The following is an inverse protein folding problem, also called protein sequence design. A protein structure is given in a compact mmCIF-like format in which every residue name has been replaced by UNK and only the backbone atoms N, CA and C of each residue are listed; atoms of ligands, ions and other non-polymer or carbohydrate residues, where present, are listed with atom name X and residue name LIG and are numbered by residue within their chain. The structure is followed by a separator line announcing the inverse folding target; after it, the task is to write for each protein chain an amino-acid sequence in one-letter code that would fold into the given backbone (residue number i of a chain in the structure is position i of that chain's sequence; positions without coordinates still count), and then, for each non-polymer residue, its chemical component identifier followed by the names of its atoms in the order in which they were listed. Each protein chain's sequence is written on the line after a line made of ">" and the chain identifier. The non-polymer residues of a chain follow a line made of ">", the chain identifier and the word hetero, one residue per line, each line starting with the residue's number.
data_IF_475390532733
#
_entry.id   IF_475390532733
#
_cell.length_a   1.000
_cell.length_b   1.000
_cell.length_c   1.000
_cell.angle_alpha   90.00
_cell.angle_beta   90.00
_cell.angle_gamma   90.00
#
_symmetry.space_group_name_H-M   'P 1'
#
loop_
_entity.id
_entity.type
_entity.pdbx_description
1 polymer ?
#
# COMPACT_ATOMS: atom_id res chain seq x y z
N UNK A 1 -14.04 8.53 6.56
CA UNK A 1 -15.14 7.72 6.33
C UNK A 1 -15.22 7.18 4.88
N UNK A 2 -16.22 6.43 4.64
CA UNK A 2 -16.50 6.23 3.44
C UNK A 2 -17.51 6.66 2.76
N UNK A 3 -17.86 7.96 2.04
CA UNK A 3 -18.92 8.53 1.44
C UNK A 3 -19.70 7.58 -0.20
N UNK A 4 -21.06 7.31 0.30
CA UNK A 4 -21.07 6.51 -1.46
C UNK A 4 -22.23 7.53 -1.51
N UNK A 5 -22.60 8.59 -3.01
CA UNK A 5 -23.08 9.44 -3.25
C UNK A 5 -23.68 8.98 -4.72
N UNK A 6 -24.61 8.94 -4.53
CA UNK A 6 -25.88 8.97 -5.47
C UNK A 6 -27.11 9.96 -6.19
N UNK A 7 -26.97 10.03 -7.26
CA UNK A 7 -28.09 11.15 -8.20
C UNK A 7 -29.40 10.39 -8.92
N UNK A 8 -29.23 9.17 -8.91
CA UNK A 8 -30.95 8.51 -9.28
C UNK A 8 -31.00 7.68 -8.29
N UNK A 9 -32.64 7.38 -8.58
CA UNK A 9 -33.07 6.34 -7.53
C UNK A 9 -32.77 5.05 -7.37
N UNK A 10 -32.52 4.86 -8.86
CA UNK A 10 -31.46 3.44 -9.21
C UNK A 10 -29.97 3.03 -8.37
N UNK A 11 -29.55 4.15 -8.33
CA UNK A 11 -28.13 4.43 -7.72
C UNK A 11 -27.90 4.84 -5.88
N UNK A 12 -29.13 5.37 -5.79
CA UNK A 12 -29.37 5.15 -4.55
C UNK A 12 -29.59 3.44 -3.47
N UNK A 13 -30.83 2.64 -4.58
CA UNK A 13 -30.75 1.48 -4.07
C UNK A 13 -29.39 0.85 -4.49
N UNK A 14 -28.19 1.24 -5.41
CA UNK A 14 -27.03 0.62 -5.08
C UNK A 14 -26.52 1.13 -4.29
N UNK A 15 -26.47 2.38 -3.54
CA UNK A 15 -25.24 2.61 -2.32
C UNK A 15 -25.70 2.17 -1.10
N UNK A 16 -27.37 1.90 -0.45
CA UNK A 16 -27.93 1.16 0.12
C UNK A 16 -27.39 -0.31 0.43
N UNK A 17 -27.18 -1.11 -1.11
CA UNK A 17 -26.47 -1.96 -0.73
C UNK A 17 -25.60 -2.29 -0.63
N UNK A 18 -24.40 -1.19 -0.99
CA UNK A 18 -23.27 -1.40 -0.55
C UNK A 18 -23.12 -0.94 0.99
N UNK A 19 -23.90 0.14 1.04
CA UNK A 19 -23.74 0.18 3.06
C UNK A 19 -23.68 -0.93 3.76
N UNK A 20 -24.87 -1.62 3.62
CA UNK A 20 -24.91 -2.98 4.38
C UNK A 20 -23.19 -4.01 4.19
N UNK A 21 -22.48 -3.72 3.43
CA UNK A 21 -21.16 -4.79 3.24
C UNK A 21 -20.32 -3.92 3.24
N UNK A 22 -20.26 -2.40 3.52
CA UNK A 22 -18.93 -1.86 4.12
C UNK A 22 -19.24 -1.04 5.28
N UNK A 23 -18.31 -1.48 6.29
CA UNK A 23 -17.42 -0.87 7.58
C UNK A 23 -17.74 0.80 7.22
N UNK A 24 -17.99 1.61 8.26
CA UNK A 24 -17.82 2.88 8.46
C UNK A 24 -17.80 3.65 6.91
N UNK A 25 -18.79 3.51 6.24
CA UNK A 25 -19.53 4.27 5.56
C UNK A 25 -21.25 4.68 5.29
N UNK A 26 -21.08 6.35 4.53
CA UNK A 26 -22.24 6.78 4.84
C UNK A 26 -23.05 6.98 3.19
N UNK A 27 -24.19 6.99 3.50
CA UNK A 27 -24.71 7.01 1.88
C UNK A 27 -25.61 8.64 1.81
N UNK A 28 -25.30 9.20 0.60
CA UNK A 28 -25.34 10.31 0.50
C UNK A 28 -26.47 10.68 -1.35
N UNK A 29 -27.61 10.81 -1.05
CA UNK A 29 -28.78 10.43 -1.82
C UNK A 29 -29.22 12.19 -2.76
N UNK A 30 -28.37 12.41 -3.88
CA UNK A 30 -29.08 14.12 -3.92
C UNK A 30 -28.60 14.92 -3.19
N UNK A 31 -27.32 15.29 -2.05
CA UNK A 31 -26.80 16.21 -1.61
C UNK A 31 -26.79 17.20 -1.71
N UNK A 32 -27.28 17.98 -1.00
CA UNK A 32 -27.41 20.09 -1.58
C UNK A 32 -26.82 20.97 -0.15
N UNK A 33 -25.78 21.51 -0.93
CA UNK A 33 -25.16 21.82 -2.27
C UNK A 33 -24.29 20.63 -2.95
N UNK A 34 -24.54 20.16 -4.06
CA UNK A 34 -24.01 18.85 -4.26
C UNK A 34 -22.51 19.24 -4.50
N UNK A 35 -21.70 20.37 -5.18
CA UNK A 35 -20.60 20.41 -5.50
C UNK A 35 -19.79 20.59 -4.01
N UNK A 36 -20.06 21.31 -2.84
CA UNK A 36 -19.47 22.09 -1.96
C UNK A 36 -19.30 20.57 -0.58
N UNK A 37 -20.45 20.21 -1.06
CA UNK A 37 -20.62 18.93 -0.27
C UNK A 37 -19.66 17.91 -0.32
N UNK A 38 -19.35 17.34 -1.75
CA UNK A 38 -18.74 16.40 -1.85
C UNK A 38 -16.94 17.03 -2.35
N UNK A 39 -16.90 18.18 -2.78
CA UNK A 39 -15.81 18.42 -2.40
C UNK A 39 -15.46 18.65 -0.91
N UNK A 40 -15.95 18.91 -0.25
CA UNK A 40 -15.57 19.00 1.34
C UNK A 40 -15.14 17.75 1.71
N UNK A 41 -15.87 16.84 1.81
CA UNK A 41 -15.66 15.44 1.65
C UNK A 41 -13.89 14.69 1.37
N UNK A 42 -14.29 15.07 0.10
CA UNK A 42 -12.85 14.93 -0.79
C UNK A 42 -11.27 15.63 0.36
N UNK A 43 -11.86 16.46 0.64
CA UNK A 43 -10.50 17.89 1.39
C UNK A 43 -10.36 17.43 2.56
N UNK A 44 -11.53 16.81 3.13
CA UNK A 44 -11.40 16.09 4.74
C UNK A 44 -10.65 14.51 4.60
N UNK A 45 -10.25 13.93 3.53
CA UNK A 45 -9.78 12.96 3.48
C UNK A 45 -10.79 11.82 3.67
N UNK A 46 -11.86 11.79 3.14
CA UNK A 46 -13.01 10.76 3.01
C UNK A 46 -12.85 10.20 1.28
N UNK A 47 -12.82 8.87 1.57
CA UNK A 47 -12.90 8.12 0.44
C UNK A 47 -14.48 7.78 -0.56
N UNK A 48 -14.32 8.68 -1.68
CA UNK A 48 -15.57 8.61 -1.88
C UNK A 48 -15.96 7.42 -3.59
N UNK A 49 -17.11 7.08 -3.09
CA UNK A 49 -17.89 6.08 -4.27
C UNK A 49 -19.20 7.08 -4.72
N UNK A 50 -18.84 7.38 -5.90
CA UNK A 50 -19.34 8.33 -7.10
C UNK A 50 -20.53 7.50 -8.21
N UNK A 51 -21.83 7.48 -7.51
CA UNK A 51 -22.48 6.50 -8.47
C UNK A 51 -23.21 7.16 -9.24
N UNK A 52 -22.51 7.92 -10.64
CA UNK A 52 -23.17 9.17 -11.83
C UNK A 52 -22.49 8.59 -12.66
N UNK A 53 -22.40 9.28 -13.53
CA UNK A 53 -21.42 9.54 -15.15
C UNK A 53 -20.30 10.16 -14.52
N UNK A 54 -18.96 9.59 -14.58
CA UNK A 54 -17.99 10.16 -14.63
C UNK A 54 -17.21 11.42 -14.94
N UNK A 55 -18.33 12.09 -15.82
CA UNK A 55 -18.23 13.77 -15.91
C UNK A 55 -18.76 14.54 -14.85
N UNK A 56 -19.51 13.79 -14.10
CA UNK A 56 -19.90 14.63 -12.84
C UNK A 56 -18.87 14.56 -12.32
N UNK A 57 -18.39 13.82 -11.40
CA UNK A 57 -17.27 13.15 -10.76
C UNK A 57 -15.96 14.23 -11.35
N UNK A 58 -15.76 14.18 -12.31
CA UNK A 58 -14.37 15.04 -12.61
C UNK A 58 -14.64 16.62 -12.53
N UNK A 59 -15.88 16.89 -13.30
CA UNK A 59 -16.10 18.40 -13.28
C UNK A 59 -16.34 19.15 -11.38
N UNK A 60 -16.78 17.96 -10.82
CA UNK A 60 -16.95 18.43 -9.81
C UNK A 60 -15.59 18.22 -8.74
N UNK A 61 -14.52 17.56 -8.87
CA UNK A 61 -13.80 16.95 -7.68
C UNK A 61 -12.07 18.11 -8.49
N UNK A 62 -12.58 18.17 -9.51
CA UNK A 62 -11.19 19.05 -10.86
C UNK A 62 -10.10 20.49 -9.96
N UNK A 63 -11.19 21.00 -9.39
CA UNK A 63 -11.09 22.25 -8.73
C UNK A 63 -10.05 22.08 -7.21
N UNK A 64 -10.35 20.53 -6.81
CA UNK A 64 -9.62 20.49 -5.36
C UNK A 64 -8.64 19.61 -5.30
N UNK A 65 -8.52 18.77 -6.73
CA UNK A 65 -7.69 17.78 -6.65
C UNK A 65 -6.27 18.41 -6.58
N UNK A 66 -5.27 17.59 -6.04
CA UNK A 66 -3.68 18.22 -5.40
C UNK A 66 -2.85 16.98 -6.38
N UNK A 67 -3.26 15.98 -5.98
CA UNK A 67 -1.92 14.88 -6.31
C UNK A 67 -1.87 13.44 -5.56
N UNK A 68 -2.04 12.59 -6.74
CA UNK A 68 -1.90 11.32 -6.07
C UNK A 68 -0.88 10.27 -4.16
N UNK A 69 -0.67 11.28 -3.92
CA UNK A 69 -0.48 10.99 -3.06
C UNK A 69 -1.30 11.78 -1.10
N UNK A 70 -1.93 12.78 -1.73
CA UNK A 70 -2.76 13.60 -0.42
C UNK A 70 -3.97 13.30 -0.86
N UNK A 71 -4.76 12.90 -1.90
CA UNK A 71 -6.38 12.86 -2.46
C UNK A 71 -6.34 11.59 -1.89
N UNK A 72 -8.11 11.24 -1.32
CA UNK A 72 -8.02 10.70 -1.42
C UNK A 72 -8.65 9.42 -1.98
N UNK A 73 -9.14 8.27 -2.36
CA UNK A 73 -9.67 7.20 -3.57
C UNK A 73 -10.93 7.71 -3.54
N UNK A 74 -11.23 7.73 -5.08
CA UNK A 74 -12.08 7.92 -5.86
C UNK A 74 -13.07 6.68 -6.86
N UNK A 75 -13.84 5.96 -6.59
CA UNK A 75 -14.65 5.05 -7.42
C UNK A 75 -15.69 5.87 -7.97
N UNK A 76 -15.78 5.75 -9.36
CA UNK A 76 -17.09 5.80 -10.16
C UNK A 76 -17.95 4.41 -10.62
N UNK A 77 -19.15 4.57 -10.39
CA UNK A 77 -19.52 3.27 -10.77
C UNK A 77 -21.09 4.32 -11.80
N UNK A 78 -21.46 2.69 -12.65
CA UNK A 78 -22.68 2.94 -12.88
C UNK A 78 -23.92 2.81 -11.66
N UNK A 79 -25.18 3.02 -12.17
CA UNK A 79 -26.18 3.00 -11.35
C UNK A 79 -26.68 1.49 -11.35
N UNK A 80 -26.64 0.34 -12.44
CA UNK A 80 -26.81 -0.90 -12.05
C UNK A 80 -25.74 -2.00 -11.31
N UNK A 81 -24.58 -0.89 -11.24
CA UNK A 81 -23.33 -1.72 -10.04
C UNK A 81 -22.32 -2.67 -11.26
N UNK A 82 -22.59 -2.23 -12.72
CA UNK A 82 -21.75 -3.59 -13.50
C UNK A 82 -20.45 -2.91 -13.92
N UNK A 83 -19.98 -1.78 -13.55
CA UNK A 83 -18.37 -1.12 -13.69
C UNK A 83 -18.07 -0.52 -12.20
N UNK A 84 -16.87 -0.90 -11.91
CA UNK A 84 -16.12 -0.17 -11.17
C UNK A 84 -14.84 0.54 -11.63
N UNK A 85 -15.39 1.77 -11.58
CA UNK A 85 -14.17 2.73 -12.43
C UNK A 85 -13.37 3.21 -11.10
N UNK A 86 -11.90 2.90 -11.04
CA UNK A 86 -11.19 4.04 -10.00
C UNK A 86 -10.65 4.95 -11.12
N UNK A 87 -10.73 6.16 -10.27
CA UNK A 87 -10.85 7.69 -11.17
C UNK A 87 -9.71 8.45 -10.44
N UNK A 88 -9.30 8.53 -9.36
CA UNK A 88 -8.64 9.46 -8.40
C UNK A 88 -7.60 8.22 -7.62
N UNK A 89 -5.87 8.63 -7.74
CA UNK A 89 -5.52 7.89 -6.78
C UNK A 89 -5.64 6.16 -6.71
N UNK A 90 -5.30 5.97 -7.91
CA UNK A 90 -5.39 4.30 -8.33
C UNK A 90 -4.64 3.51 -7.69
N UNK A 91 -3.20 4.08 -7.78
CA UNK A 91 -2.11 3.82 -7.27
C UNK A 91 -1.50 3.99 -5.92
N UNK A 92 -1.27 5.32 -5.34
CA UNK A 92 -0.38 5.40 -3.80
C UNK A 92 -2.22 5.72 -3.03
N UNK A 93 -3.19 6.10 -3.75
CA UNK A 93 -4.41 6.03 -2.76
C UNK A 93 -5.22 5.28 -2.81
N UNK A 94 -4.70 3.88 -3.38
CA UNK A 94 -5.24 2.80 -3.20
C UNK A 94 -6.81 2.44 -4.06
N UNK A 95 -7.07 3.13 -4.79
CA UNK A 95 -8.22 3.36 -5.82
C UNK A 95 -8.75 1.63 -6.79
N UNK A 96 -7.31 1.22 -6.97
CA UNK A 96 -7.56 0.26 -7.81
C UNK A 96 -7.70 -1.09 -7.25
N UNK A 97 -7.05 -1.12 -5.52
CA UNK A 97 -7.26 -2.42 -4.75
C UNK A 97 -8.16 -1.97 -4.34
N UNK A 98 -8.97 -1.10 -4.00
CA UNK A 98 -10.31 -0.95 -3.35
C UNK A 98 -11.52 -0.92 -4.40
N UNK A 99 -11.04 -0.59 -5.82
CA UNK A 99 -12.02 -0.68 -6.71
C UNK A 99 -12.13 -2.57 -7.06
N UNK A 100 -11.52 -3.18 -6.88
CA UNK A 100 -11.31 -4.45 -7.27
C UNK A 100 -12.02 -5.12 -6.14
N UNK A 101 -12.11 -4.79 -4.86
CA UNK A 101 -12.93 -5.18 -3.72
C UNK A 101 -14.26 -4.89 -3.40
N UNK A 102 -14.59 -3.73 -4.34
CA UNK A 102 -15.97 -3.48 -4.72
C UNK A 102 -16.66 -4.43 -5.94
N UNK A 103 -15.37 -4.16 -6.99
CA UNK A 103 -16.07 -4.99 -7.81
C UNK A 103 -16.26 -6.47 -7.93
N UNK A 104 -15.57 -7.12 -6.49
CA UNK A 104 -15.69 -8.58 -6.17
C UNK A 104 -17.01 -8.55 -5.61
N UNK A 105 -17.47 -7.59 -4.50
CA UNK A 105 -18.71 -7.72 -3.90
C UNK A 105 -19.74 -7.56 -4.57
N UNK A 106 -19.39 -6.64 -5.48
CA UNK A 106 -20.71 -5.95 -6.60
C UNK A 106 -20.97 -7.34 -7.95
N UNK A 107 -20.38 -8.67 -7.99
CA UNK A 107 -19.91 -9.13 -8.96
C UNK A 107 -19.95 -8.37 -10.21
N UNK A 108 -19.23 -7.25 -10.77
CA UNK A 108 -18.92 -5.63 -11.30
C UNK A 108 -17.56 -6.35 -12.24
N UNK A 109 -17.78 -5.52 -13.57
CA UNK A 109 -16.53 -5.57 -13.95
C UNK A 109 -15.40 -4.56 -13.19
N UNK A 110 -14.21 -4.65 -13.22
CA UNK A 110 -13.44 -3.68 -12.55
C UNK A 110 -12.84 -2.52 -14.00
N UNK A 111 -12.65 -1.16 -14.13
CA UNK A 111 -11.85 -0.87 -15.30
C UNK A 111 -10.90 -0.53 -14.97
N UNK A 112 -9.72 -1.01 -14.66
CA UNK A 112 -8.71 -0.27 -14.77
C UNK A 112 -7.76 0.53 -15.63
N UNK A 113 -7.60 1.57 -15.87
CA UNK A 113 -7.04 2.07 -17.06
C UNK A 113 -5.45 2.74 -16.83
N UNK A 114 -5.06 2.30 -15.85
CA UNK A 114 -3.64 2.63 -15.36
C UNK A 114 -2.57 1.88 -16.26
N UNK A 115 -1.36 2.22 -16.31
CA UNK A 115 -0.44 1.54 -17.03
C UNK A 115 0.14 -0.02 -16.81
N UNK A 116 0.27 -0.30 -15.56
CA UNK A 116 0.31 -1.32 -14.61
C UNK A 116 -1.18 -1.14 -13.72
N UNK A 117 -1.55 -2.62 -13.26
CA UNK A 117 -3.26 -2.70 -12.61
C UNK A 117 -2.71 -2.33 -11.05
N UNK A 118 -1.49 -2.54 -10.53
CA UNK A 118 -1.07 -2.12 -9.16
C UNK A 118 -2.05 -2.70 -8.17
N UNK A 119 -2.53 -4.27 -8.16
CA UNK A 119 -3.08 -4.73 -7.39
C UNK A 119 -2.68 -5.69 -6.54
N UNK A 120 -3.11 -5.74 -5.21
CA UNK A 120 -2.47 -6.42 -4.26
C UNK A 120 -1.07 -6.33 -3.99
N UNK A 121 -0.31 -5.47 -3.59
CA UNK A 121 0.85 -5.19 -3.40
C UNK A 121 1.35 -6.52 -2.49
N UNK A 122 2.44 -6.71 -2.65
CA UNK A 122 3.62 -7.28 -1.23
C UNK A 122 4.66 -6.50 -0.98
N UNK A 123 4.17 -6.61 0.65
CA UNK A 123 4.90 -5.80 1.38
C UNK A 123 6.13 -7.01 2.10
N UNK A 124 7.38 -6.25 1.99
CA UNK A 124 8.62 -6.88 2.93
C UNK A 124 9.31 -6.36 3.60
N UNK A 125 9.58 -6.53 5.16
CA UNK A 125 10.61 -5.83 5.62
C UNK A 125 12.12 -6.55 5.82
N UNK A 126 13.05 -5.18 5.24
CA UNK A 126 14.72 -5.64 5.38
C UNK A 126 14.69 -4.83 7.01
N UNK A 127 15.27 -5.96 7.61
CA UNK A 127 16.05 -5.50 9.18
C UNK A 127 17.57 -5.99 9.02
N UNK A 128 18.33 -4.98 10.23
CA UNK A 128 19.31 -5.01 10.32
C UNK A 128 19.41 -5.00 11.95
N UNK A 129 20.84 -5.26 12.28
CA UNK A 129 21.27 -5.10 13.86
C UNK A 129 22.62 -4.97 14.09
N UNK A 130 22.92 -4.43 15.61
CA UNK A 130 24.03 -4.96 16.17
C UNK A 130 24.13 -6.40 16.44
N UNK A 131 25.08 -7.44 16.69
CA UNK A 131 25.82 -8.78 17.21
C UNK A 131 24.69 -8.45 18.66
N UNK A 132 23.79 -9.82 19.21
CA UNK A 132 23.54 -9.57 20.48
C UNK A 132 22.22 -8.22 20.74
N UNK A 133 21.34 -8.02 19.76
CA UNK A 133 20.68 -6.86 19.97
C UNK A 133 19.62 -7.32 20.44
N UNK A 134 19.10 -7.09 21.70
CA UNK A 134 17.47 -7.09 22.63
C UNK A 134 16.75 -7.47 21.33
N UNK A 135 15.62 -8.66 21.23
CA UNK A 135 14.45 -8.23 20.81
C UNK A 135 13.45 -7.17 20.36
N UNK A 136 13.24 -6.88 21.75
CA UNK A 136 12.45 -5.78 22.25
C UNK A 136 12.92 -4.26 20.79
N UNK A 137 13.81 -4.15 20.77
CA UNK A 137 14.38 -2.93 20.02
C UNK A 137 13.99 -3.19 18.51
N UNK A 138 14.20 -4.30 18.10
CA UNK A 138 13.72 -4.53 17.00
C UNK A 138 12.02 -4.83 16.37
N UNK A 139 11.38 -5.45 17.57
CA UNK A 139 10.06 -5.32 17.71
C UNK A 139 9.28 -3.94 17.68
N UNK A 140 9.88 -3.12 18.25
CA UNK A 140 9.18 -1.52 18.61
C UNK A 140 9.78 -0.96 17.56
N UNK A 141 11.07 -1.01 16.81
CA UNK A 141 11.20 -0.45 15.17
C UNK A 141 10.18 -0.94 14.50
N UNK A 142 9.91 -2.03 14.36
CA UNK A 142 9.02 -2.55 13.14
C UNK A 142 7.62 -2.17 13.32
N UNK A 143 7.32 -2.06 14.50
CA UNK A 143 5.69 -1.40 14.85
C UNK A 143 6.37 -0.23 14.85
N UNK A 144 7.12 0.72 14.55
CA UNK A 144 6.68 1.79 14.64
C UNK A 144 6.78 2.17 13.38
N UNK A 145 7.89 1.55 12.56
CA UNK A 145 7.72 1.76 11.40
C UNK A 145 6.42 1.30 10.35
N UNK A 146 5.89 0.37 10.50
CA UNK A 146 4.39 -0.10 10.31
C UNK A 146 3.65 0.90 10.43
N UNK A 147 3.54 1.26 11.81
CA UNK A 147 2.43 2.68 11.76
C UNK A 147 2.50 3.83 10.80
N UNK A 148 3.73 3.99 10.62
CA UNK A 148 3.99 5.20 9.91
C UNK A 148 3.74 5.07 8.64
N UNK A 149 3.48 4.10 7.91
CA UNK A 149 3.07 3.77 6.39
C UNK A 149 1.58 3.00 6.59
N UNK A 150 0.93 3.16 7.77
CA UNK A 150 -0.45 2.40 8.24
C UNK A 150 -0.61 1.34 7.61
N UNK A 151 0.56 0.12 8.17
CA UNK A 151 0.63 -1.23 7.69
C UNK A 151 0.43 -1.94 9.09
N UNK A 152 -0.19 -2.85 9.22
CA UNK A 152 0.18 -3.68 10.05
C UNK A 152 1.07 -5.07 10.40
N UNK A 153 1.30 -6.04 11.23
CA UNK A 153 2.25 -7.29 11.05
C UNK A 153 1.68 -8.15 10.16
N UNK A 154 0.21 -8.25 9.91
CA UNK A 154 -0.39 -9.43 9.20
C UNK A 154 0.04 -8.63 7.57
N UNK A 155 0.01 -7.65 7.29
CA UNK A 155 0.61 -7.03 5.39
C UNK A 155 1.71 -7.19 5.09
N UNK A 156 2.67 -7.51 5.82
CA UNK A 156 4.11 -7.92 5.58
C UNK A 156 4.28 -9.70 5.71
N UNK A 157 4.94 -9.60 4.32
CA UNK A 157 4.95 -11.12 3.93
C UNK A 157 6.49 -11.85 4.99
N UNK A 158 7.27 -10.80 4.56
CA UNK A 158 8.67 -11.38 5.16
C UNK A 158 9.62 -10.52 6.09
N UNK A 159 10.44 -10.85 6.85
CA UNK A 159 11.78 -10.46 7.17
C UNK A 159 13.20 -10.73 6.78
N UNK A 160 13.65 -9.50 6.36
CA UNK A 160 14.91 -10.38 5.31
C UNK A 160 16.05 -9.02 6.06
N UNK A 161 16.79 -9.89 5.57
CA UNK A 161 18.22 -9.33 5.78
C UNK A 161 19.67 -9.68 4.64
N UNK A 162 20.60 -9.69 5.78
CA UNK A 162 21.81 -10.54 4.71
C UNK A 162 22.68 -11.28 5.23
N UNK A 163 23.30 -12.60 4.23
CA UNK A 163 23.50 -13.69 4.56
C UNK A 163 24.10 -13.94 5.76
N UNK A 164 25.55 -13.04 6.54
CA UNK A 164 25.72 -12.82 7.20
C UNK A 164 25.64 -12.74 8.39
N UNK A 165 24.24 -12.63 8.60
CA UNK A 165 22.56 -12.19 9.56
C UNK A 165 21.84 -13.43 9.90
N UNK A 166 22.25 -14.86 9.07
CA UNK A 166 21.15 -15.78 9.24
C UNK A 166 21.61 -16.49 10.32
N UNK A 167 22.62 -16.54 11.11
CA UNK A 167 22.46 -16.91 12.85
C UNK A 167 21.71 -15.80 13.77
N UNK A 168 20.91 -14.48 13.57
CA UNK A 168 21.07 -13.94 14.22
C UNK A 168 19.52 -14.47 15.25
N UNK A 169 19.66 -14.47 16.38
CA UNK A 169 18.85 -15.20 17.21
C UNK A 169 17.91 -14.17 17.37
N UNK A 170 17.94 -12.77 17.40
CA UNK A 170 17.41 -11.81 17.38
C UNK A 170 16.34 -11.49 16.62
N UNK A 171 16.37 -11.72 15.43
CA UNK A 171 15.29 -11.33 14.01
C UNK A 171 14.69 -13.15 13.49
N UNK A 172 15.67 -13.77 13.92
CA UNK A 172 14.89 -15.12 13.98
C UNK A 172 13.95 -15.38 14.94
N UNK A 173 13.81 -15.19 16.39
CA UNK A 173 12.72 -14.94 17.51
C UNK A 173 11.56 -14.14 16.70
N UNK A 174 12.13 -12.86 16.67
CA UNK A 174 10.82 -11.73 16.47
C UNK A 174 10.29 -12.48 14.61
N UNK A 175 11.04 -13.09 13.67
CA UNK A 175 10.01 -13.41 12.71
C UNK A 175 8.96 -14.92 13.04
N UNK A 176 9.57 -15.74 13.70
CA UNK A 176 8.76 -16.60 14.64
C UNK A 176 8.15 -16.31 15.33
N UNK A 177 7.63 -15.08 16.20
CA UNK A 177 6.33 -14.92 16.99
C UNK A 177 5.35 -14.11 16.16
N UNK A 178 6.10 -13.44 15.15
CA UNK A 178 5.46 -12.85 13.84
C UNK A 178 4.73 -14.37 13.23
N UNK A 179 5.15 -15.30 13.17
CA UNK A 179 4.77 -16.17 11.78
C UNK A 179 5.08 -16.05 10.78
N UNK A 180 6.13 -15.00 10.46
CA UNK A 180 6.41 -14.76 9.49
C UNK A 180 8.02 -15.41 8.72
N UNK A 181 8.08 -15.89 7.80
CA UNK A 181 9.74 -16.75 6.95
C UNK A 181 10.65 -15.21 7.56
N UNK A 182 11.89 -15.82 7.62
CA UNK A 182 12.61 -15.10 7.86
C UNK A 182 14.02 -15.52 6.46
N UNK A 183 14.26 -14.86 5.83
CA UNK A 183 14.79 -14.91 5.03
C UNK A 183 16.56 -13.94 4.74
N UNK A 184 18.23 -14.82 4.85
CA UNK A 184 19.07 -14.00 3.94
C UNK A 184 19.46 -14.12 2.81
N UNK A 185 19.97 -12.91 2.61
CA UNK A 185 20.57 -13.07 0.63
C UNK A 185 21.89 -12.54 0.78
N UNK A 186 22.82 -13.05 -0.15
CA UNK A 186 24.20 -12.83 -0.35
C UNK A 186 24.54 -11.10 -1.39
N UNK A 187 25.40 -10.89 -0.57
CA UNK A 187 26.01 -9.57 -1.12
C UNK A 187 25.55 -9.53 -2.95
N UNK A 188 25.46 -10.32 -3.67
CA UNK A 188 25.46 -9.79 -5.12
C UNK A 188 23.62 -10.18 -5.04
N UNK A 189 23.04 -10.98 -4.42
CA UNK A 189 21.57 -10.52 -4.44
C UNK A 189 20.98 -8.82 -4.35
N UNK A 190 21.39 -8.62 -3.18
CA UNK A 190 20.92 -7.50 -2.24
C UNK A 190 22.24 -6.08 -3.21
N UNK A 191 23.27 -6.32 -3.49
CA UNK A 191 24.18 -5.38 -5.11
C UNK A 191 23.17 -5.21 -5.80
N UNK A 192 22.43 -5.99 -6.81
CA UNK A 192 21.14 -5.58 -7.59
C UNK A 192 20.37 -4.49 -7.84
N UNK A 193 19.97 -4.43 -6.17
CA UNK A 193 19.47 -3.24 -5.91
C UNK A 193 19.81 -2.04 -5.54
N UNK A 194 21.00 -1.92 -5.70
CA UNK A 194 21.63 -0.45 -5.86
C UNK A 194 21.54 0.66 -5.85
N UNK A 195 20.14 1.03 -7.02
CA UNK A 195 20.23 1.77 -8.00
C UNK A 195 18.93 2.46 -7.42
N UNK A 196 18.00 1.79 -6.26
CA UNK A 196 16.78 1.61 -5.79
C UNK A 196 16.92 2.12 -4.40
N UNK A 197 18.13 2.61 -3.57
CA UNK A 197 18.61 2.90 -2.47
C UNK A 197 17.98 3.88 -2.44
N UNK A 198 17.94 4.35 -0.90
CA UNK A 198 17.51 5.93 -1.04
C UNK A 198 18.81 6.87 -0.38
N UNK A 199 19.75 6.10 0.01
CA UNK A 199 21.08 6.42 0.35
C UNK A 199 22.41 5.36 0.30
N UNK A 200 23.47 6.08 -0.10
CA UNK A 200 24.80 4.95 -0.59
C UNK A 200 25.32 5.41 1.03
N UNK A 201 25.86 4.17 1.81
CA UNK A 201 26.83 4.28 2.99
C UNK A 201 28.11 3.59 2.98
N UNK A 202 28.89 4.33 2.50
CA UNK A 202 30.38 3.70 2.04
C UNK A 202 31.09 2.70 3.60
N UNK A 203 30.65 3.16 4.40
CA UNK A 203 31.24 2.22 6.02
C UNK A 203 30.42 1.08 5.90
N UNK A 204 29.08 0.64 5.36
CA UNK A 204 28.25 -0.49 5.13
C UNK A 204 28.51 -1.32 4.09
N UNK A 205 28.81 -0.55 2.86
CA UNK A 205 29.82 -1.36 1.56
C UNK A 205 31.23 -1.54 2.34
N UNK A 206 31.75 -1.43 3.11
CA UNK A 206 33.12 -1.76 3.32
C UNK A 206 33.13 -2.99 4.43
N UNK A 207 31.97 -3.06 5.05
CA UNK A 207 31.90 -3.75 5.56
C UNK A 207 31.47 -5.06 5.85
N UNK A 208 30.56 -4.66 5.09
CA UNK A 208 29.37 -6.13 4.20
C UNK A 208 29.37 -6.31 3.00
N UNK A 209 30.36 -5.33 1.96
CA UNK A 209 29.71 -5.40 0.44
C UNK A 209 28.80 -4.81 -0.41
N UNK A 210 27.79 -4.45 0.88
CA UNK A 210 26.41 -3.50 0.28
C UNK A 210 26.69 -2.49 0.88
N UNK A 211 25.83 -1.18 0.18
CA UNK A 211 25.64 0.20 0.85
C UNK A 211 24.65 -0.01 1.40
N UNK A 212 23.71 -0.25 1.81
CA UNK A 212 22.36 -0.54 2.90
C UNK A 212 21.69 -1.70 2.64
N UNK A 213 21.95 -2.67 3.82
CA UNK A 213 21.26 -3.72 3.87
C UNK A 213 19.94 -3.69 4.31
N UNK A 214 19.16 -2.93 4.89
CA UNK A 214 17.64 -3.25 5.38
C UNK A 214 16.77 -2.67 3.81
N UNK A 215 17.33 -1.92 3.16
CA UNK A 215 16.95 -1.88 1.96
C UNK A 215 16.48 -1.99 0.97
N UNK A 216 18.17 -2.85 0.37
CA UNK A 216 18.09 -4.33 -0.34
C UNK A 216 17.23 -5.21 0.13
N UNK A 217 17.68 -5.98 1.13
CA UNK A 217 16.69 -7.02 1.68
C UNK A 217 15.71 -6.60 1.38
N UNK A 218 14.74 -5.60 1.87
CA UNK A 218 13.13 -5.44 1.98
C UNK A 218 12.64 -5.47 0.14
N UNK A 219 14.27 -4.50 -0.84
CA UNK A 219 13.53 -4.36 -2.38
C UNK A 219 13.86 -5.93 -2.67
N UNK A 220 14.88 -6.49 -2.43
CA UNK A 220 15.09 -7.96 -3.33
C UNK A 220 13.72 -8.76 -3.01
N UNK A 221 13.50 -8.76 -1.68
CA UNK A 221 12.52 -9.88 -1.14
C UNK A 221 11.40 -9.21 -1.88
N UNK A 222 10.84 -8.17 -1.59
CA UNK A 222 9.83 -7.75 -2.29
C UNK A 222 9.59 -8.44 -4.40
N UNK A 223 10.66 -8.02 -4.99
CA UNK A 223 11.13 -7.92 -6.22
C UNK A 223 10.98 -9.59 -6.48
N UNK A 224 11.61 -10.85 -5.80
CA UNK A 224 11.81 -12.09 -5.96
C UNK A 224 10.68 -12.47 -5.98
N UNK A 225 9.60 -12.09 -5.07
CA UNK A 225 8.14 -12.96 -4.88
C UNK A 225 7.34 -12.34 -5.99
N UNK A 226 7.62 -11.13 -6.51
CA UNK A 226 6.50 -10.86 -7.21
C UNK A 226 7.07 -11.10 -9.28
N UNK A 227 8.06 -11.07 -9.19
CA UNK A 227 8.69 -10.76 -10.78
C UNK A 227 8.72 -9.44 -11.35
N UNK A 228 8.15 -8.17 -10.51
CA UNK A 228 8.23 -6.97 -11.00
C UNK A 228 9.29 -5.98 -10.32
N UNK A 229 9.41 -4.90 -10.53
CA UNK A 229 10.26 -3.76 -10.02
C UNK A 229 9.92 -3.68 -8.58
N UNK A 230 10.81 -3.66 -7.49
CA UNK A 230 10.18 -3.08 -6.23
C UNK A 230 10.60 -1.41 -5.91
N UNK A 231 9.97 -1.11 -4.96
CA UNK A 231 10.31 0.19 -4.61
C UNK A 231 9.64 0.67 -3.21
N UNK A 232 10.63 1.60 -2.64
CA UNK A 232 10.46 1.43 -1.09
C UNK A 232 9.37 2.49 -0.41
N UNK A 233 9.15 1.51 0.80
CA UNK A 233 7.66 2.62 0.79
C UNK A 233 7.96 3.22 2.01
N UNK A 234 9.09 2.85 2.67
CA UNK A 234 9.71 3.49 3.77
C UNK A 234 11.39 3.42 3.80
N UNK A 235 12.00 4.55 3.36
CA UNK A 235 13.26 4.59 3.98
C UNK A 235 14.05 3.82 4.79
N UNK A 236 15.26 3.81 5.19
CA UNK A 236 16.06 2.98 6.30
C UNK A 236 15.51 3.88 7.22
N UNK A 237 14.52 3.35 8.47
CA UNK A 237 14.74 3.92 10.06
C UNK A 237 15.59 3.22 11.15
N UNK A 238 16.52 4.05 11.89
CA UNK A 238 17.10 3.69 12.53
C UNK A 238 16.72 3.32 14.27
N UNK A 239 16.86 3.32 14.83
CA UNK A 239 17.55 3.15 16.62
C UNK A 239 18.25 3.40 16.63
N UNK A 240 18.96 3.03 18.16
CA UNK A 240 19.91 2.84 18.74
C UNK A 240 20.87 1.58 18.67
N UNK A 241 20.22 1.04 18.05
CA UNK A 241 20.91 -0.77 17.73
C UNK A 241 20.56 -1.82 16.46
N UNK A 242 19.23 -0.96 15.84
CA UNK A 242 18.72 -1.53 14.59
C UNK A 242 18.55 -0.19 13.54
N UNK A 243 18.24 -1.11 12.34
CA UNK A 243 17.53 -0.58 11.30
C UNK A 243 16.33 -1.41 10.39
N UNK A 244 15.79 -0.80 9.87
CA UNK A 244 13.99 -1.50 9.44
C UNK A 244 14.18 -0.53 8.15
N UNK A 245 13.59 -1.32 7.29
CA UNK A 245 12.87 -0.35 5.84
C UNK A 245 11.64 -1.54 5.40
N UNK A 246 10.91 -0.68 4.87
CA UNK A 246 9.77 -1.25 4.36
C UNK A 246 9.75 -1.48 2.54
N UNK A 247 9.61 -2.24 1.67
CA UNK A 247 9.97 -1.84 0.47
C UNK A 247 8.07 -2.93 -0.02
N UNK A 248 7.56 -2.36 -1.28
CA UNK A 248 6.86 -3.29 -1.88
C UNK A 248 6.71 -3.59 -3.38
N UNK A 249 6.05 -4.66 -3.84
CA UNK A 249 6.07 -4.42 -5.62
C UNK A 249 4.80 -5.21 -5.67
N UNK A 250 4.44 -5.50 -7.06
CA UNK A 250 3.26 -5.81 -7.55
C UNK A 250 3.65 -7.14 -8.24
N UNK A 251 2.37 -8.70 -7.62
CA UNK A 251 2.11 -9.52 -8.77
C UNK A 251 2.06 -8.55 -10.22
N UNK A 252 2.88 -9.73 -10.77
CA UNK A 252 2.69 -9.41 -12.13
C UNK A 252 1.25 -10.34 -12.47
N UNK A 253 0.32 -8.98 -13.39
CA UNK A 253 -0.96 -9.34 -13.51
C UNK A 253 -0.95 -10.66 -14.74
N UNK A 254 -1.39 -11.60 -14.25
CA UNK A 254 -1.90 -12.87 -15.35
C UNK A 254 -3.29 -12.20 -15.95
N UNK A 255 -3.25 -11.30 -16.56
CA UNK A 255 -4.50 -10.67 -17.20
C UNK A 255 -4.93 -12.17 -18.10
N UNK A 256 -5.02 -13.01 -16.88
CA UNK A 256 -6.19 -14.30 -17.77
C UNK A 256 -7.73 -14.11 -18.07
#
# INVERSE_FOLDING_TARGET
>A
MIKIIALTEAGNKLAHRLQKMLSHSEVWFKPKPFSEQVKNAFITGDSLIMICASGIAVRTLAPVIKNKHEDPPVLVLDELGRFVIPLLSGHEGGANNWGQDIAHLLSAQLVVTTAKPYLKPIYTVGMGCERNCPKEYLFTLLKDCLSQVNLKMEDIKSINSIDIKADEVALIELAKDLKKPFKTWNTTELGAMESLLSSKSEYVFNVVGVYGVAESAALYSAQKLTGDTSELVLIKHKNAKATCAIARSFPLSVLE
#
